data_IF_207123603045
#
_entry.id   IF_207123603045
#
_cell.length_a   1.000
_cell.length_b   1.000
_cell.length_c   1.000
_cell.angle_alpha   90.00
_cell.angle_beta   90.00
_cell.angle_gamma   90.00
#
_symmetry.space_group_name_H-M   'P 1'
#
loop_
_entity.id
_entity.type
_entity.pdbx_description
1 polymer ?
#
# COMPACT_ATOMS: atom_id res chain seq x y z
N UNK A 1 5.62 18.16 2.91
CA UNK A 1 5.21 16.54 2.69
C UNK A 1 4.02 16.31 3.37
N UNK A 2 3.11 15.63 2.41
CA UNK A 2 2.13 15.19 3.88
C UNK A 2 2.46 14.45 4.57
N UNK A 3 1.30 14.66 5.34
CA UNK A 3 2.25 14.03 7.18
C UNK A 3 1.88 12.29 6.62
N UNK A 4 2.42 11.85 7.12
CA UNK A 4 2.60 10.22 6.77
C UNK A 4 1.58 9.62 7.61
N UNK A 5 1.56 10.28 8.99
CA UNK A 5 0.14 9.66 9.94
C UNK A 5 -1.45 10.22 9.49
N UNK A 6 -1.16 11.38 8.82
CA UNK A 6 -2.09 12.57 8.49
C UNK A 6 -3.06 11.19 7.01
N UNK A 7 -2.48 10.80 6.44
CA UNK A 7 -2.65 10.24 5.19
C UNK A 7 -3.22 8.52 6.24
N UNK A 8 -2.88 7.88 6.90
CA UNK A 8 -2.74 6.70 7.29
C UNK A 8 -4.22 6.88 8.22
N UNK A 9 -4.79 8.60 8.92
CA UNK A 9 -5.94 8.97 9.66
C UNK A 9 -6.68 8.79 8.44
N UNK A 10 -6.72 9.25 7.14
CA UNK A 10 -7.50 9.31 6.09
C UNK A 10 -8.26 7.61 5.59
N UNK A 11 -7.20 7.19 5.40
CA UNK A 11 -7.49 5.60 4.95
C UNK A 11 -8.61 5.15 6.25
N UNK A 12 -8.06 5.29 7.57
CA UNK A 12 -8.76 4.36 8.63
C UNK A 12 -10.48 5.17 8.69
N UNK A 13 -10.23 6.36 8.29
CA UNK A 13 -11.23 7.26 8.31
C UNK A 13 -12.70 6.66 7.11
N UNK A 14 -11.86 6.64 6.04
CA UNK A 14 -12.39 6.30 4.51
C UNK A 14 -12.89 4.62 5.13
N UNK A 15 -12.14 4.16 5.93
CA UNK A 15 -12.59 2.51 5.62
C UNK A 15 -13.95 2.74 7.04
N UNK A 16 -13.62 3.27 8.00
CA UNK A 16 -14.83 3.07 9.26
C UNK A 16 -16.29 3.81 8.14
N UNK A 17 -15.72 4.85 7.74
CA UNK A 17 -17.52 5.15 6.97
C UNK A 17 -18.02 4.39 6.15
N UNK A 18 -17.18 4.21 4.95
CA UNK A 18 -17.74 3.42 4.23
C UNK A 18 -18.00 1.44 4.73
N UNK A 19 -17.19 1.46 5.71
CA UNK A 19 -17.82 0.16 6.49
C UNK A 19 -19.16 0.21 7.27
N UNK A 20 -19.41 1.83 7.48
CA UNK A 20 -20.82 2.03 8.03
C UNK A 20 -21.98 2.07 7.63
N UNK A 21 -21.24 2.69 6.40
CA UNK A 21 -22.35 2.82 5.27
C UNK A 21 -22.81 1.04 4.18
N UNK A 22 -21.70 0.56 4.30
CA UNK A 22 -22.08 -0.49 3.47
C UNK A 22 -23.04 -1.78 4.87
N UNK A 23 -22.71 -1.21 5.98
CA UNK A 23 -23.42 -2.63 7.02
C UNK A 23 -24.87 -1.75 6.89
N UNK A 24 -25.01 -0.23 6.72
CA UNK A 24 -26.77 0.43 7.03
C UNK A 24 -27.54 0.05 5.78
N UNK A 25 -26.81 0.21 4.39
CA UNK A 25 -27.32 -0.48 3.03
C UNK A 25 -27.80 -1.74 3.43
N UNK A 26 -26.78 -2.03 3.84
CA UNK A 26 -26.81 -4.10 3.91
C UNK A 26 -27.94 -4.53 4.95
N UNK A 27 -28.54 -3.63 5.87
CA UNK A 27 -28.99 -3.74 6.52
C UNK A 27 -30.98 -3.03 6.35
N UNK A 28 -30.61 -2.30 5.31
CA UNK A 28 -32.06 -1.64 4.76
C UNK A 28 -31.94 -2.77 3.58
N UNK A 29 -31.28 -3.18 3.40
CA UNK A 29 -31.60 -4.38 2.25
C UNK A 29 -32.35 -5.81 2.47
N UNK A 30 -31.67 -5.73 3.63
CA UNK A 30 -32.50 -6.88 4.70
C UNK A 30 -33.71 -6.64 4.86
N UNK A 31 -33.94 -5.70 5.03
CA UNK A 31 -35.53 -5.01 6.15
C UNK A 31 -36.31 -5.29 4.99
N UNK A 32 -35.83 -4.59 3.56
CA UNK A 32 -37.12 -4.42 2.55
C UNK A 32 -37.26 -5.60 1.42
N UNK A 33 -36.00 -5.96 1.27
CA UNK A 33 -36.21 -7.39 0.34
C UNK A 33 -35.76 -8.92 0.69
N UNK A 34 -35.26 -8.50 1.79
CA UNK A 34 -34.40 -10.56 2.40
C UNK A 34 -35.69 -10.75 3.23
N UNK A 35 -36.32 -9.77 4.45
CA UNK A 35 -37.36 -10.50 5.33
C UNK A 35 -38.45 -10.32 4.71
N UNK A 36 -39.26 -9.70 3.96
CA UNK A 36 -40.00 -9.81 3.18
C UNK A 36 -39.95 -11.10 2.77
N UNK A 37 -39.20 -11.44 1.99
CA UNK A 37 -39.54 -12.59 0.98
C UNK A 37 -39.14 -13.66 1.87
N UNK A 38 -38.29 -14.06 3.01
CA UNK A 38 -38.58 -14.80 4.65
C UNK A 38 -39.67 -14.82 5.02
N UNK A 39 -40.24 -13.95 5.43
CA UNK A 39 -41.67 -13.74 6.18
C UNK A 39 -43.53 -14.03 5.40
N UNK A 40 -42.98 -13.39 4.30
CA UNK A 40 -43.93 -13.30 3.47
C UNK A 40 -44.75 -12.58 3.45
N UNK A 41 -44.92 -11.22 3.55
CA UNK A 41 -45.32 -10.37 4.09
C UNK A 41 -44.41 -8.89 4.79
N UNK A 42 -44.88 -7.53 4.29
CA UNK A 42 -43.46 -6.69 4.38
C UNK A 42 -43.10 -6.35 6.09
N UNK A 43 -42.39 -6.22 6.33
CA UNK A 43 -41.39 -6.07 7.46
C UNK A 43 -41.05 -4.27 7.53
N UNK A 44 -41.65 -3.45 8.55
CA UNK A 44 -41.40 -2.15 9.10
C UNK A 44 -40.02 -2.08 9.20
N UNK A 45 -39.10 -1.27 8.14
CA UNK A 45 -37.98 -0.46 8.64
C UNK A 45 -37.64 0.08 9.75
N UNK A 46 -37.53 -0.61 10.76
CA UNK A 46 -36.91 -0.51 12.09
C UNK A 46 -35.43 -0.12 12.03
N UNK A 47 -35.00 0.87 12.53
CA UNK A 47 -33.57 0.67 13.34
C UNK A 47 -33.66 0.69 14.81
N UNK A 48 -33.27 -0.73 14.96
CA UNK A 48 -32.87 -1.66 15.99
C UNK A 48 -31.92 -1.70 16.98
N UNK A 49 -32.10 -2.39 18.26
CA UNK A 49 -30.90 -2.28 18.85
C UNK A 49 -29.57 -3.06 18.09
N UNK A 50 -29.81 -4.05 17.11
CA UNK A 50 -28.63 -5.00 16.78
C UNK A 50 -28.14 -3.94 15.38
N UNK A 51 -29.05 -3.23 14.59
CA UNK A 51 -28.41 -1.98 13.87
C UNK A 51 -27.55 -1.52 14.38
N UNK A 52 -27.68 -0.66 15.45
CA UNK A 52 -26.73 -0.05 16.25
C UNK A 52 -25.72 -0.81 16.57
N UNK A 53 -25.86 -1.92 17.47
CA UNK A 53 -24.70 -3.02 17.74
C UNK A 53 -23.60 -3.08 16.10
N UNK A 54 -24.25 -3.57 15.59
CA UNK A 54 -23.60 -3.94 13.96
C UNK A 54 -22.79 -2.81 13.42
N UNK A 55 -23.47 -0.96 13.55
CA UNK A 55 -22.96 -0.36 13.05
C UNK A 55 -22.17 0.24 13.69
N UNK A 56 -21.63 -0.20 15.01
CA UNK A 56 -20.31 -0.38 16.15
C UNK A 56 -19.30 -0.77 15.95
N UNK A 57 -19.46 -2.55 16.11
CA UNK A 57 -18.83 -3.74 15.62
C UNK A 57 -18.55 -3.85 14.22
N UNK A 58 -19.12 -3.70 13.42
CA UNK A 58 -18.79 -4.24 11.80
C UNK A 58 -17.35 -3.15 11.28
N UNK A 59 -17.51 -2.00 11.73
CA UNK A 59 -16.44 -1.15 11.43
C UNK A 59 -15.53 -1.50 12.20
N UNK A 60 -15.72 -1.89 13.31
CA UNK A 60 -14.50 -2.00 13.72
C UNK A 60 -13.28 -3.19 13.47
N UNK A 61 -14.36 -4.35 13.71
CA UNK A 61 -14.01 -5.71 12.85
C UNK A 61 -12.98 -5.29 11.95
N UNK A 62 -13.70 -4.69 10.66
CA UNK A 62 -12.58 -4.38 9.21
C UNK A 62 -11.53 -3.47 9.89
N UNK A 63 -11.58 -2.29 10.47
CA UNK A 63 -10.40 -1.26 11.34
C UNK A 63 -9.41 -2.51 11.78
N UNK A 64 -9.33 -3.41 12.42
CA UNK A 64 -8.95 -4.76 12.73
C UNK A 64 -8.28 -5.56 11.87
N UNK A 65 -9.28 -6.17 10.92
CA UNK A 65 -8.72 -7.05 9.41
C UNK A 65 -7.92 -6.59 8.67
N UNK A 66 -8.04 -5.05 8.54
CA UNK A 66 -7.31 -4.42 7.24
C UNK A 66 -5.82 -4.41 8.22
N UNK A 67 -6.10 -3.71 9.99
CA UNK A 67 -4.66 -3.66 10.45
C UNK A 67 -4.00 -5.04 10.56
N UNK A 68 -4.54 -6.15 10.41
CA UNK A 68 -3.55 -7.34 10.92
C UNK A 68 -2.75 -7.32 9.50
N UNK A 69 -3.69 -7.25 8.22
CA UNK A 69 -3.42 -7.75 7.01
C UNK A 69 -2.78 -6.24 6.54
N UNK A 70 -2.06 -5.72 7.26
CA UNK A 70 -1.00 -4.65 6.58
C UNK A 70 -1.67 -3.31 5.94
N UNK A 71 -2.76 -3.24 5.91
CA UNK A 71 -4.06 -2.44 5.43
C UNK A 71 -3.55 -0.62 5.21
N UNK A 72 -2.66 -0.52 6.30
CA UNK A 72 -2.08 0.95 6.66
C UNK A 72 -0.96 1.02 6.57
N UNK A 73 0.25 0.15 5.87
CA UNK A 73 1.30 0.11 5.89
C UNK A 73 1.98 0.60 4.88
N UNK A 74 3.13 1.64 4.72
CA UNK A 74 3.63 2.42 3.31
C UNK A 74 2.72 2.85 2.76
N UNK A 75 1.65 3.76 3.00
CA UNK A 75 0.29 4.53 2.20
C UNK A 75 1.27 5.09 1.32
N UNK A 76 2.02 6.01 0.98
CA UNK A 76 2.48 7.00 0.13
C UNK A 76 3.07 5.81 -1.39
N UNK A 77 4.07 4.25 -0.99
CA UNK A 77 4.26 4.32 -2.06
C UNK A 77 3.31 2.74 -2.52
N UNK A 78 1.83 2.75 -2.19
CA UNK A 78 1.04 1.91 -3.10
C UNK A 78 0.56 2.72 -4.36
N UNK A 79 0.40 1.07 -5.15
CA UNK A 79 -0.26 1.27 -6.43
C UNK A 79 -1.89 0.72 -6.70
N UNK A 80 -2.62 1.17 -7.81
CA UNK A 80 -4.19 0.79 -7.48
C UNK A 80 -4.20 -0.38 -7.58
N UNK A 81 -3.45 -0.95 -8.95
CA UNK A 81 -3.67 -2.40 -8.84
C UNK A 81 -3.65 -3.55 -7.50
N UNK A 82 -2.41 -2.95 -6.48
CA UNK A 82 -2.45 -3.88 -5.25
C UNK A 82 -3.32 -3.45 -4.20
N UNK A 83 -4.41 -2.27 -4.40
CA UNK A 83 -5.57 -1.66 -3.42
C UNK A 83 -6.34 -2.50 -3.77
N UNK A 84 -6.51 -2.70 -5.16
CA UNK A 84 -7.85 -4.18 -5.47
C UNK A 84 -7.50 -5.28 -4.99
N UNK A 85 -6.50 -5.39 -4.92
CA UNK A 85 -5.96 -7.49 -4.79
C UNK A 85 -6.50 -6.98 -3.41
N UNK A 86 -5.67 -6.34 -2.88
CA UNK A 86 -5.76 -6.20 -1.09
C UNK A 86 -7.42 -6.24 -0.86
N UNK A 87 -7.44 -4.76 -0.94
CA UNK A 87 -9.25 -4.75 -0.63
C UNK A 87 -10.00 -5.97 -0.87
N UNK A 88 -10.04 -6.45 -1.97
CA UNK A 88 -10.61 -7.89 -2.87
C UNK A 88 -10.79 -8.88 -1.97
N UNK A 89 -9.35 -9.43 -1.43
CA UNK A 89 -8.65 -10.23 -0.87
C UNK A 89 -9.57 -10.30 0.94
N UNK A 90 -9.24 -8.43 1.24
CA UNK A 90 -9.71 -8.65 2.46
C UNK A 90 -11.42 -8.45 3.10
N UNK A 91 -12.42 -8.33 1.85
CA UNK A 91 -13.34 -8.06 2.00
C UNK A 91 -14.10 -10.04 1.67
N UNK A 92 -13.45 -10.07 1.01
CA UNK A 92 -13.73 -11.93 0.87
C UNK A 92 -13.63 -12.73 2.30
N UNK A 93 -12.39 -12.77 3.07
CA UNK A 93 -11.81 -13.20 4.00
C UNK A 93 -13.12 -12.40 5.24
N UNK A 94 -13.02 -10.82 5.42
CA UNK A 94 -13.86 -10.43 6.56
C UNK A 94 -15.60 -10.79 6.21
N UNK A 95 -15.88 -10.74 4.90
CA UNK A 95 -17.37 -11.50 4.79
C UNK A 95 -17.86 -13.13 4.84
N UNK A 96 -16.86 -13.65 5.05
CA UNK A 96 -16.87 -14.92 5.34
C UNK A 96 -16.87 -15.24 6.53
N UNK A 97 -16.29 -14.76 7.50
CA UNK A 97 -16.00 -14.85 8.87
C UNK A 97 -17.42 -13.74 9.25
N UNK A 98 -18.34 -12.69 8.84
CA UNK A 98 -18.80 -12.00 9.25
C UNK A 98 -20.22 -13.23 8.72
N UNK A 99 -20.11 -13.54 8.04
CA UNK A 99 -21.45 -14.68 6.77
C UNK A 99 -21.50 -15.66 8.20
N UNK A 100 -20.47 -16.37 9.09
CA UNK A 100 -20.38 -17.75 9.82
C UNK A 100 -20.63 -17.46 11.57
N UNK A 101 -20.26 -15.88 11.49
CA UNK A 101 -21.07 -15.61 12.64
C UNK A 101 -22.04 -14.83 12.81
N UNK A 102 -22.47 -13.98 12.47
CA UNK A 102 -23.73 -13.40 12.27
C UNK A 102 -25.24 -13.97 11.23
N UNK A 103 -24.60 -14.52 9.75
CA UNK A 103 -26.05 -15.29 9.31
C UNK A 103 -26.04 -16.66 9.31
N UNK A 104 -25.61 -17.33 9.95
CA UNK A 104 -25.83 -18.87 10.01
C UNK A 104 -26.64 -19.45 10.74
N UNK A 105 -26.56 -18.35 11.90
CA UNK A 105 -27.62 -18.67 13.26
C UNK A 105 -28.92 -18.52 13.16
N UNK A 106 -29.10 -17.26 11.53
CA UNK A 106 -30.54 -17.04 11.28
C UNK A 106 -31.12 -18.27 10.58
N UNK A 107 -32.06 -18.54 11.20
CA UNK A 107 -33.31 -19.60 11.10
C UNK A 107 -33.97 -19.29 9.11
N UNK A 108 -33.59 -19.71 8.29
CA UNK A 108 -33.87 -19.36 7.08
C UNK A 108 -34.68 -20.78 6.23
N UNK A 109 -35.34 -19.79 5.42
CA UNK A 109 -36.49 -20.91 4.96
C UNK A 109 -35.94 -21.73 3.36
N UNK A 110 -34.72 -20.92 2.80
CA UNK A 110 -33.89 -21.13 1.50
C UNK A 110 -32.75 -20.95 1.34
N UNK A 111 -31.81 -21.95 1.23
CA UNK A 111 -30.47 -21.69 0.38
C UNK A 111 -29.80 -20.83 -0.50
N UNK A 112 -30.98 -19.85 -1.22
CA UNK A 112 -31.11 -18.26 -1.77
C UNK A 112 -30.84 -17.57 -1.15
N UNK A 113 -31.35 -17.44 -0.08
CA UNK A 113 -31.54 -16.44 0.77
C UNK A 113 -29.35 -15.87 1.50
N UNK A 114 -29.29 -17.19 1.95
CA UNK A 114 -27.76 -17.16 2.31
C UNK A 114 -26.55 -17.11 1.09
N UNK A 115 -27.24 -16.77 -0.23
CA UNK A 115 -26.18 -16.76 -1.60
C UNK A 115 -26.51 -15.18 -1.89
N UNK A 116 -28.02 -14.68 -1.72
CA UNK A 116 -28.24 -13.17 -1.99
C UNK A 116 -27.71 -12.18 -0.27
N UNK A 117 -27.76 -12.68 0.49
CA UNK A 117 -27.08 -12.41 1.81
C UNK A 117 -25.80 -11.65 1.58
N UNK A 118 -24.76 -12.95 1.39
CA UNK A 118 -23.60 -12.66 1.16
C UNK A 118 -23.41 -12.07 0.14
N UNK A 119 -23.73 -11.95 -1.35
CA UNK A 119 -23.20 -11.30 -2.25
C UNK A 119 -23.74 -10.42 -2.22
N UNK A 120 -24.98 -9.74 -1.95
CA UNK A 120 -24.71 -8.14 -1.55
C UNK A 120 -24.10 -7.49 -0.33
N UNK A 121 -23.40 -7.93 0.75
CA UNK A 121 -22.70 -7.83 1.81
C UNK A 121 -21.73 -7.66 1.07
N UNK A 122 -20.65 -8.69 0.67
CA UNK A 122 -19.69 -8.59 -0.27
C UNK A 122 -19.34 -7.34 -1.00
N UNK A 123 -20.29 -7.18 -1.99
CA UNK A 123 -20.40 -6.15 -3.05
C UNK A 123 -20.14 -4.72 -2.33
N UNK A 124 -21.31 -4.67 -1.91
CA UNK A 124 -21.55 -3.38 -0.87
C UNK A 124 -20.16 -3.47 -0.32
N UNK A 125 -19.90 -3.91 0.67
CA UNK A 125 -18.61 -3.87 1.49
C UNK A 125 -17.71 -3.56 0.67
N UNK A 126 -16.60 -4.60 -0.18
CA UNK A 126 -15.83 -4.30 -1.47
C UNK A 126 -16.15 -2.96 -1.94
N UNK A 127 -17.04 -2.62 -2.56
CA UNK A 127 -17.42 -1.66 -4.16
C UNK A 127 -17.05 -0.58 -2.98
N UNK A 128 -17.95 0.14 -2.11
CA UNK A 128 -17.91 1.24 -0.95
C UNK A 128 -16.01 1.34 -0.20
N UNK A 129 -15.28 0.12 -0.17
CA UNK A 129 -14.17 0.09 0.60
C UNK A 129 -13.39 0.72 -0.64
N UNK A 130 -12.84 -0.13 -1.53
CA UNK A 130 -12.51 0.08 -2.96
C UNK A 130 -12.88 1.41 -3.69
N UNK A 131 -13.90 2.23 -3.75
CA UNK A 131 -14.08 3.28 -4.06
C UNK A 131 -13.59 4.21 -3.36
N UNK A 132 -13.85 4.43 -2.33
CA UNK A 132 -13.11 5.13 -1.05
C UNK A 132 -11.57 5.20 -1.53
N UNK A 133 -10.79 3.99 -1.13
CA UNK A 133 -9.41 3.64 -0.78
C UNK A 133 -9.05 4.19 -2.77
N UNK A 134 -9.66 3.73 -3.56
CA UNK A 134 -8.89 4.01 -5.36
C UNK A 134 -9.35 5.47 -4.88
N UNK A 135 -10.05 6.47 -4.75
CA UNK A 135 -9.88 7.96 -4.93
C UNK A 135 -8.93 8.60 -4.28
N UNK A 136 -8.56 7.76 -3.03
CA UNK A 136 -7.24 8.23 -1.96
C UNK A 136 -5.96 7.53 -2.45
N UNK A 137 -5.44 7.03 -2.87
CA UNK A 137 -4.81 6.06 -3.91
C UNK A 137 -4.51 6.72 -4.66
N UNK A 138 -5.35 7.28 -5.98
CA UNK A 138 -5.20 7.54 -7.03
C UNK A 138 -4.60 9.09 -6.95
N UNK A 139 -4.99 9.68 -5.69
CA UNK A 139 -4.49 11.36 -5.83
C UNK A 139 -3.31 11.28 -4.96
N UNK A 140 -3.04 10.61 -4.19
CA UNK A 140 -1.05 10.29 -3.61
C UNK A 140 -0.73 9.63 -5.01
N UNK A 141 -0.79 8.99 -5.46
CA UNK A 141 -0.06 8.12 -6.94
C UNK A 141 0.23 9.76 -7.85
N UNK A 142 -0.87 10.11 -7.89
CA UNK A 142 -1.07 11.59 -8.98
C UNK A 142 0.51 12.43 -8.20
N UNK A 143 0.02 12.79 -7.26
CA UNK A 143 1.28 13.53 -6.41
C UNK A 143 2.54 13.06 -6.65
N UNK A 144 2.96 11.45 -6.51
CA UNK A 144 4.02 10.87 -6.80
C UNK A 144 5.05 11.04 -7.76
N UNK A 145 3.63 10.89 -8.92
CA UNK A 145 4.21 10.92 -10.48
C UNK A 145 4.33 12.59 -10.83
N UNK A 146 3.60 13.21 -10.23
CA UNK A 146 4.07 15.21 -10.03
C UNK A 146 5.11 15.55 -9.86
N UNK A 147 5.71 14.42 -9.12
CA UNK A 147 6.89 14.85 -7.96
C UNK A 147 7.01 15.43 -6.69
N UNK A 148 5.58 15.70 -6.81
CA UNK A 148 4.74 16.55 -5.03
C UNK A 148 5.28 16.08 -3.94
N UNK A 149 5.61 14.54 -3.82
CA UNK A 149 5.66 13.60 -2.77
C UNK A 149 7.20 12.63 -3.66
N UNK A 150 7.83 12.86 -2.85
CA UNK A 150 9.24 12.36 -3.41
C UNK A 150 9.78 11.20 -1.98
N UNK A 151 10.70 10.52 -2.44
CA UNK A 151 10.73 9.60 -1.27
C UNK A 151 12.39 10.18 -1.23
N UNK A 152 13.53 10.30 -0.63
CA UNK A 152 14.54 10.79 -0.60
C UNK A 152 15.73 9.33 -0.47
N UNK A 153 16.12 9.74 -1.71
CA UNK A 153 16.79 8.56 -2.28
C UNK A 153 18.54 8.88 -2.37
N UNK A 154 19.42 7.70 -1.90
CA UNK A 154 20.76 7.93 -2.25
C UNK A 154 21.45 6.50 -3.71
N UNK A 155 22.08 7.28 -4.46
CA UNK A 155 22.52 6.18 -5.60
C UNK A 155 24.03 5.72 -4.40
N UNK A 156 24.03 4.47 -4.69
CA UNK A 156 25.53 4.05 -4.31
C UNK A 156 26.10 3.06 -5.33
N UNK A 157 27.43 3.80 -6.16
CA UNK A 157 27.88 3.97 -7.34
C UNK A 157 27.78 5.07 -7.55
N UNK A 158 29.34 5.45 -8.73
CA UNK A 158 29.67 6.68 -9.15
C UNK A 158 29.78 6.48 -10.64
N UNK A 159 29.87 5.55 -11.26
CA UNK A 159 30.35 4.69 -12.42
C UNK A 159 29.50 5.59 -13.59
N UNK A 160 28.99 4.79 -14.73
CA UNK A 160 28.66 5.25 -15.83
C UNK A 160 27.68 4.63 -15.85
N UNK A 161 27.21 3.34 -15.34
CA UNK A 161 26.19 2.83 -14.80
C UNK A 161 25.09 3.70 -14.26
N UNK A 162 25.51 3.92 -12.71
CA UNK A 162 25.01 4.84 -11.79
C UNK A 162 24.50 5.86 -12.46
N UNK A 163 24.82 6.52 -13.52
CA UNK A 163 25.01 7.83 -14.37
C UNK A 163 23.90 7.76 -15.19
N UNK A 164 23.62 6.28 -16.02
CA UNK A 164 22.55 5.81 -16.90
C UNK A 164 21.26 5.98 -15.57
N UNK A 165 21.53 4.91 -15.19
CA UNK A 165 20.20 4.90 -13.75
C UNK A 165 19.64 6.23 -13.31
N UNK A 166 20.50 7.23 -13.18
CA UNK A 166 19.82 8.43 -12.64
C UNK A 166 19.40 9.17 -13.90
N UNK A 167 19.70 9.32 -15.05
CA UNK A 167 19.52 9.66 -16.14
C UNK A 167 18.01 9.15 -16.69
N UNK A 168 17.84 7.74 -16.77
CA UNK A 168 16.84 7.26 -16.84
C UNK A 168 15.78 7.21 -15.73
N UNK A 169 15.94 7.19 -14.44
CA UNK A 169 14.62 7.25 -13.39
C UNK A 169 14.44 8.57 -13.72
N UNK A 170 15.37 9.72 -13.97
CA UNK A 170 14.43 11.44 -14.30
C UNK A 170 13.99 11.53 -15.29
N UNK A 171 14.26 10.61 -16.00
CA UNK A 171 14.13 11.29 -17.81
C UNK A 171 12.18 10.63 -17.74
N UNK A 172 12.15 9.64 -16.86
CA UNK A 172 10.92 9.03 -16.61
C UNK A 172 9.16 10.00 -16.66
N UNK A 173 8.68 10.15 -17.66
CA UNK A 173 7.38 10.84 -17.33
C UNK A 173 6.37 10.73 -15.93
N UNK A 174 6.60 9.63 -15.44
CA UNK A 174 5.66 9.52 -14.46
C UNK A 174 6.68 9.18 -13.61
N UNK A 175 6.95 9.83 -12.34
CA UNK A 175 8.19 9.60 -11.59
C UNK A 175 8.09 8.57 -10.55
N UNK A 176 8.50 7.40 -10.13
CA UNK A 176 8.57 6.86 -9.29
C UNK A 176 8.39 7.08 -7.36
N UNK A 177 8.66 8.29 -7.65
CA UNK A 177 9.15 9.48 -6.40
C UNK A 177 10.48 9.28 -5.58
N UNK A 178 11.46 8.49 -6.66
CA UNK A 178 12.42 8.95 -6.31
C UNK A 178 13.06 10.15 -6.27
N UNK A 179 13.63 11.08 -5.28
CA UNK A 179 14.11 12.47 -4.88
C UNK A 179 15.73 12.39 -4.57
N UNK A 180 16.74 12.24 -5.75
CA UNK A 180 17.60 11.62 -5.52
C UNK A 180 18.30 13.09 -4.70
N UNK A 181 19.21 12.74 -3.49
CA UNK A 181 19.62 13.49 -2.74
C UNK A 181 21.23 13.86 -2.67
N UNK A 182 22.10 12.65 -3.45
CA UNK A 182 22.81 12.52 -3.73
C UNK A 182 23.49 11.07 -3.87
N UNK A 183 25.05 10.98 -4.11
CA UNK A 183 25.91 9.77 -4.51
C UNK A 183 26.55 9.31 -3.31
N UNK A 184 26.98 8.11 -3.21
CA UNK A 184 28.11 7.55 -2.45
C UNK A 184 28.86 6.86 -3.14
N UNK A 185 30.51 7.30 -3.29
CA UNK A 185 31.19 6.28 -4.04
C UNK A 185 31.67 4.66 -3.50
N UNK A 186 31.93 3.92 -4.03
CA UNK A 186 32.29 2.40 -4.15
C UNK A 186 33.97 2.30 -4.23
N UNK A 187 33.91 3.05 -5.65
CA UNK A 187 35.57 3.04 -5.51
C UNK A 187 36.14 4.59 -5.68
N UNK A 188 37.15 4.64 -5.36
CA UNK A 188 38.19 5.99 -5.47
C UNK A 188 38.08 7.03 -6.55
N UNK A 189 37.06 6.65 -7.58
CA UNK A 189 37.82 7.56 -8.69
C UNK A 189 36.63 8.19 -9.13
N UNK A 190 35.11 7.68 -9.11
CA UNK A 190 34.28 8.13 -9.89
C UNK A 190 33.13 9.38 -9.57
N UNK A 191 33.18 10.18 -10.03
CA UNK A 191 32.35 11.30 -9.76
C UNK A 191 31.58 11.77 -11.14
N UNK A 192 31.52 10.55 -11.74
CA UNK A 192 30.66 10.86 -13.20
C UNK A 192 29.38 11.82 -12.85
N UNK A 193 28.38 11.41 -11.49
CA UNK A 193 27.13 12.08 -10.79
C UNK A 193 27.40 13.49 -10.37
N UNK A 194 28.85 14.21 -10.64
CA UNK A 194 28.74 15.18 -9.98
C UNK A 194 28.67 15.79 -11.02
N UNK A 195 28.80 15.83 -12.66
CA UNK A 195 28.68 16.44 -13.94
C UNK A 195 27.13 16.56 -14.05
N UNK A 196 26.14 15.88 -13.64
CA UNK A 196 24.91 16.32 -14.26
C UNK A 196 24.41 16.93 -11.96
N UNK A 197 25.28 17.76 -11.77
CA UNK A 197 25.02 18.20 -10.66
C UNK A 197 23.86 17.64 -9.13
N UNK A 198 24.54 15.93 -9.10
CA UNK A 198 23.97 15.05 -7.92
C UNK A 198 25.05 15.17 -6.95
N UNK A 199 25.35 15.62 -5.51
CA UNK A 199 26.64 16.05 -4.71
C UNK A 199 26.58 14.35 -4.18
N UNK A 200 28.20 14.34 -3.91
CA UNK A 200 28.38 13.30 -3.71
C UNK A 200 28.65 13.54 -1.73
N UNK A 201 28.18 12.50 -1.60
CA UNK A 201 27.62 12.39 -0.11
C UNK A 201 28.90 11.82 0.97
N UNK A 202 29.66 10.90 0.23
CA UNK A 202 30.62 10.36 0.81
C UNK A 202 30.99 9.14 0.16
N UNK A 203 31.64 7.89 1.31
CA UNK A 203 31.95 6.64 0.55
C UNK A 203 30.79 4.91 1.09
N UNK A 204 31.13 4.43 0.39
CA UNK A 204 30.19 3.13 0.90
C UNK A 204 29.80 2.98 2.41
N UNK A 205 31.21 2.90 3.06
CA UNK A 205 31.27 2.50 4.63
C UNK A 205 30.62 3.63 5.73
N UNK A 206 30.39 5.19 4.99
CA UNK A 206 29.77 6.41 5.54
C UNK A 206 28.13 6.39 5.35
N UNK A 207 27.52 5.10 4.76
CA UNK A 207 26.08 5.07 4.19
C UNK A 207 25.18 5.66 5.38
N UNK A 208 25.51 5.02 6.68
CA UNK A 208 24.74 4.79 7.80
C UNK A 208 24.45 6.80 8.58
N UNK A 209 26.17 7.03 8.01
CA UNK A 209 25.77 8.47 8.95
C UNK A 209 25.04 9.00 7.43
N UNK A 210 25.00 8.99 6.25
CA UNK A 210 24.59 10.04 5.01
C UNK A 210 22.67 9.33 5.58
N UNK A 211 22.74 8.21 5.61
CA UNK A 211 21.19 8.21 5.69
C UNK A 211 20.46 9.33 7.26
N UNK A 212 21.31 9.24 8.54
CA UNK A 212 20.94 9.84 9.15
C UNK A 212 20.79 11.57 8.93
N UNK A 213 21.71 11.99 7.97
CA UNK A 213 21.99 13.37 8.20
C UNK A 213 21.13 13.62 6.91
N UNK A 214 20.73 13.22 5.99
CA UNK A 214 19.78 13.25 4.84
C UNK A 214 18.37 12.72 5.13
N UNK A 215 17.69 11.80 6.05
CA UNK A 215 16.71 11.20 6.25
C UNK A 215 16.46 10.20 4.84
N UNK A 216 17.22 9.95 4.71
CA UNK A 216 17.23 8.78 3.75
C UNK A 216 15.95 7.75 4.02
N UNK A 217 15.31 7.16 2.65
CA UNK A 217 14.35 6.21 2.47
C UNK A 217 14.68 5.05 1.69
N UNK A 218 15.32 5.62 0.70
CA UNK A 218 15.68 4.42 -0.32
C UNK A 218 16.65 4.79 -0.63
N UNK A 219 18.03 3.55 -0.70
CA UNK A 219 18.79 3.37 -1.28
C UNK A 219 18.97 2.14 -2.86
N UNK A 220 19.47 3.13 -3.72
CA UNK A 220 19.45 2.22 -4.72
C UNK A 220 21.20 1.98 -5.48
N UNK A 221 21.54 0.51 -5.29
CA UNK A 221 22.85 -0.24 -5.45
C UNK A 221 22.77 0.08 -7.31
N UNK A 222 23.99 0.68 -7.98
CA UNK A 222 24.23 0.58 -8.98
C UNK A 222 25.91 0.63 -9.03
N UNK A 223 25.90 -1.25 -9.13
CA UNK A 223 27.75 -1.56 -8.76
C UNK A 223 28.12 -2.60 -10.17
N UNK A 224 29.14 -2.23 -10.39
CA UNK A 224 29.19 -3.65 -11.34
C UNK A 224 29.38 -4.52 -11.15
N UNK A 225 29.09 -6.02 -11.96
CA UNK A 225 28.96 -7.14 -11.70
C UNK A 225 30.20 -7.82 -11.47
N UNK A 226 31.59 -6.96 -11.73
CA UNK A 226 32.95 -7.18 -10.82
C UNK A 226 33.00 -7.14 -9.47
N UNK A 227 32.10 -6.61 -8.51
CA UNK A 227 32.21 -5.82 -7.13
C UNK A 227 31.47 -6.52 -6.73
N UNK A 228 30.42 -7.90 -6.40
CA UNK A 228 29.85 -8.66 -5.81
C UNK A 228 30.59 -8.44 -4.02
N UNK A 229 31.49 -8.63 -4.06
CA UNK A 229 32.10 -8.66 -2.60
C UNK A 229 31.77 -6.92 -1.98
N UNK A 230 32.12 -5.78 -2.65
CA UNK A 230 31.20 -4.85 -2.49
C UNK A 230 29.47 -4.15 -1.80
N UNK A 231 28.99 -5.49 -2.81
CA UNK A 231 27.33 -5.78 -2.43
C UNK A 231 27.10 -6.03 -0.95
N UNK A 232 27.69 -7.10 -0.56
CA UNK A 232 27.58 -7.32 0.63
C UNK A 232 28.11 -6.70 1.87
N UNK A 233 29.01 -5.62 1.81
CA UNK A 233 29.52 -4.78 2.66
C UNK A 233 28.11 -3.82 2.51
N UNK A 234 27.65 -3.33 1.61
CA UNK A 234 27.03 -2.20 1.22
C UNK A 234 25.67 -2.47 2.08
N UNK A 235 25.12 -3.77 1.91
CA UNK A 235 23.92 -4.32 2.49
C UNK A 235 24.05 -4.39 4.05
N UNK A 236 25.42 -4.58 4.71
CA UNK A 236 25.63 -4.17 5.85
C UNK A 236 25.56 -3.12 6.86
N UNK A 237 25.75 -2.33 5.99
CA UNK A 237 25.97 -0.75 6.21
C UNK A 237 24.37 -0.24 6.15
N UNK A 238 23.89 -0.88 5.11
CA UNK A 238 22.25 -0.61 5.06
C UNK A 238 21.06 -1.46 6.54
N UNK A 239 21.97 -2.45 6.54
CA UNK A 239 21.10 -3.29 7.49
C UNK A 239 20.88 -2.58 9.09
N UNK A 240 19.57 -2.62 9.54
CA UNK A 240 18.95 -2.36 10.58
C UNK A 240 18.74 -0.52 10.47
N UNK A 241 19.03 0.34 9.49
CA UNK A 241 18.59 1.65 9.08
C UNK A 241 16.92 1.73 8.48
N UNK A 242 16.17 0.73 8.14
CA UNK A 242 15.25 0.65 7.92
C UNK A 242 14.69 1.51 6.18
N UNK A 243 16.19 1.45 5.65
CA UNK A 243 16.34 2.16 4.46
C UNK A 243 15.34 1.23 3.30
N UNK A 244 15.21 1.47 2.46
CA UNK A 244 14.08 0.47 1.06
C UNK A 244 15.58 0.28 0.33
N UNK A 245 16.06 -0.98 0.15
CA UNK A 245 16.95 -1.27 -0.89
C UNK A 245 16.97 -1.60 -1.89
N UNK A 246 17.15 -1.11 -3.10
CA UNK A 246 16.99 -1.34 -4.63
C UNK A 246 18.25 -1.77 -5.20
N UNK A 247 18.54 -3.21 -5.53
CA UNK A 247 19.62 -3.56 -6.11
C UNK A 247 19.26 -3.83 -7.70
N UNK A 248 20.01 -2.60 -8.83
CA UNK A 248 19.87 -3.17 -10.32
C UNK A 248 20.87 -4.03 -10.68
N UNK A 249 20.30 -5.16 -10.86
CA UNK A 249 21.03 -6.52 -11.90
C UNK A 249 21.64 -6.04 -13.06
N UNK A 250 22.62 -6.38 -12.99
CA UNK A 250 23.45 -6.13 -14.77
C UNK A 250 22.83 -7.05 -15.58
N UNK A 251 22.55 -7.07 -16.94
CA UNK A 251 22.46 -7.36 -17.80
C UNK A 251 23.25 -9.30 -18.33
N UNK A 252 24.23 -9.53 -17.34
CA UNK A 252 25.02 -10.60 -17.54
C UNK A 252 23.89 -11.35 -16.06
N UNK A 253 23.79 -10.79 -15.18
CA UNK A 253 23.05 -11.52 -14.06
C UNK A 253 21.44 -11.98 -14.51
N UNK A 254 20.51 -11.48 -15.17
CA UNK A 254 19.68 -11.64 -15.98
C UNK A 254 20.15 -12.72 -16.94
N UNK A 255 20.59 -12.41 -17.54
CA UNK A 255 20.70 -13.92 -18.54
C UNK A 255 21.30 -15.06 -18.15
N UNK A 256 22.24 -14.73 -17.00
CA UNK A 256 22.77 -16.15 -16.41
C UNK A 256 21.77 -16.59 -15.50
N UNK A 257 20.65 -16.10 -15.23
CA UNK A 257 19.73 -16.48 -14.02
C UNK A 257 20.31 -16.68 -12.89
N UNK A 258 21.18 -16.10 -11.92
CA UNK A 258 22.22 -15.56 -11.09
C UNK A 258 21.77 -14.50 -9.72
#
# INVERSE_FOLDING_TARGET
MMNRRLLVAWYVLADLVSSGAAWTLFYLYRKTVLEPIKFGHDVAVALDSNYFKGLVLIPLFWFGLYTMMGGYREIHRRYRTMELGQTLLISFIGVVIIFFVLLLDDEVASYHYYYRSFLALFFLQFGLNFLLRFLLTSRTVKRVHDRRIGFNTVLVGGNERALAIHAEIEGMRKSPGNRFVGFVNVNGGDQLLTTVGLPRLGKWNELRQVIGQHAVEEAIIAVDSGEHEHISRIMNELEGTGVRIKIIPDMYDILSGS
#
